data_IF_868212003400
#
_entry.id   IF_868212003400
#
_cell.length_a   1.000
_cell.length_b   1.000
_cell.length_c   1.000
_cell.angle_alpha   90.00
_cell.angle_beta   90.00
_cell.angle_gamma   90.00
#
_symmetry.space_group_name_H-M   'P 1'
#
loop_
_entity.id
_entity.type
_entity.pdbx_description
1 polymer ?
#
# COMPACT_ATOMS: atom_id res chain seq x y z
N UNK A 1 13.64 -15.43 7.10
CA UNK A 1 12.83 -14.88 5.86
C UNK A 1 12.16 -13.82 5.97
N UNK A 2 13.37 -12.80 5.06
CA UNK A 2 12.77 -11.64 5.10
C UNK A 2 12.16 -11.03 3.82
N UNK A 3 10.92 -11.02 3.54
CA UNK A 3 10.30 -10.35 2.07
C UNK A 3 10.63 -9.23 2.09
N UNK A 4 11.89 -8.53 1.61
CA UNK A 4 12.41 -7.15 1.32
C UNK A 4 11.69 -7.50 -0.13
N UNK A 5 10.56 -7.13 -0.39
CA UNK A 5 10.01 -6.87 -1.68
C UNK A 5 9.70 -5.18 -1.96
N UNK A 6 10.36 -4.67 -3.18
CA UNK A 6 9.77 -2.87 -3.14
C UNK A 6 8.57 -3.15 -3.05
N UNK A 7 7.67 -3.94 -3.55
CA UNK A 7 6.25 -3.74 -3.61
C UNK A 7 5.53 -4.38 -2.07
N UNK A 8 6.13 -4.43 -1.02
CA UNK A 8 5.65 -4.85 0.32
C UNK A 8 6.10 -3.31 1.27
N UNK A 9 5.19 -2.96 2.72
CA UNK A 9 5.57 -2.07 3.56
C UNK A 9 4.70 -2.51 4.43
N UNK A 10 5.37 -2.31 6.55
CA UNK A 10 4.35 -2.52 7.21
C UNK A 10 3.88 -1.12 7.58
N UNK A 11 2.53 -1.03 8.05
CA UNK A 11 2.10 0.15 8.75
C UNK A 11 3.28 0.20 10.35
N UNK A 12 3.63 0.77 10.52
CA UNK A 12 3.94 0.73 12.07
C UNK A 12 2.53 1.48 13.04
N UNK A 13 2.86 0.46 14.65
CA UNK A 13 1.97 0.87 14.99
C UNK A 13 1.77 2.52 15.47
N UNK A 14 1.07 2.97 15.66
CA UNK A 14 0.93 4.47 16.18
C UNK A 14 1.24 5.35 15.69
N UNK A 15 1.77 5.16 14.48
CA UNK A 15 2.44 5.61 13.09
C UNK A 15 1.09 6.47 12.41
N UNK A 16 -0.46 5.92 12.63
CA UNK A 16 -1.04 6.33 12.04
C UNK A 16 -2.12 5.36 11.35
N UNK A 17 -2.60 5.33 10.46
CA UNK A 17 -3.72 4.45 10.19
C UNK A 17 -3.20 3.21 9.40
N UNK A 18 -3.70 1.41 10.09
CA UNK A 18 -3.29 0.84 9.47
C UNK A 18 -1.52 -0.48 10.52
N UNK A 19 -1.99 0.53 11.48
CA UNK A 19 -0.31 -0.23 12.65
C UNK A 19 -0.71 -1.81 12.51
N UNK A 20 0.48 -2.76 12.46
CA UNK A 20 0.59 -4.08 12.50
C UNK A 20 -0.39 -4.92 11.58
N UNK A 21 -0.81 -3.68 10.18
CA UNK A 21 -0.94 -4.59 8.56
C UNK A 21 0.18 -4.40 7.75
N UNK A 22 0.34 -5.24 7.44
CA UNK A 22 0.84 -5.67 5.59
C UNK A 22 0.50 -5.13 4.77
N UNK A 23 1.00 -4.21 3.49
CA UNK A 23 0.46 -3.54 2.43
C UNK A 23 1.24 -3.80 1.37
N UNK A 24 0.79 -4.55 0.47
CA UNK A 24 1.74 -5.22 -0.93
C UNK A 24 0.60 -5.15 -1.85
N UNK A 25 1.75 -4.90 -3.09
CA UNK A 25 1.09 -5.19 -4.39
C UNK A 25 1.29 -6.49 -5.11
N UNK A 26 -0.25 -6.82 -5.26
CA UNK A 26 -0.08 -8.02 -5.91
C UNK A 26 -1.17 -8.12 -7.24
N UNK A 27 -0.43 -8.80 -8.50
CA UNK A 27 -1.87 -8.87 -9.31
C UNK A 27 -2.36 -7.53 -9.90
N UNK A 28 -1.38 -5.99 -10.42
CA UNK A 28 -1.69 -4.70 -10.03
C UNK A 28 -2.73 -4.34 -9.21
N UNK A 29 -3.04 -4.74 -7.82
CA UNK A 29 -4.29 -4.58 -6.95
C UNK A 29 -2.89 -4.10 -5.72
N UNK A 30 -3.76 -3.04 -4.40
CA UNK A 30 -2.86 -2.62 -3.52
C UNK A 30 -3.86 -3.62 -2.72
N UNK A 31 -3.21 -4.47 -1.74
CA UNK A 31 -3.97 -5.22 -0.66
C UNK A 31 -3.45 -5.35 0.53
N UNK A 32 -4.18 -5.03 1.59
CA UNK A 32 -3.89 -4.76 3.01
C UNK A 32 -4.25 -6.89 3.25
N UNK A 33 -2.80 -7.15 4.43
CA UNK A 33 -3.32 -8.34 5.06
C UNK A 33 -2.81 -7.99 6.73
N UNK A 34 -3.97 -8.57 7.45
CA UNK A 34 -4.04 -8.41 9.14
C UNK A 34 -3.77 -9.89 9.52
N UNK A 35 -2.08 -9.88 10.13
CA UNK A 35 -1.54 -11.23 10.66
C UNK A 35 -2.47 -11.45 11.78
N UNK A 36 -3.25 -10.87 12.44
CA UNK A 36 -3.71 -11.43 13.50
C UNK A 36 -4.93 -11.72 13.03
N UNK A 37 -5.89 -11.31 12.57
CA UNK A 37 -7.15 -11.74 11.87
C UNK A 37 -6.76 -12.99 10.62
N UNK A 38 -5.57 -12.96 10.00
CA UNK A 38 -5.24 -13.81 8.63
C UNK A 38 -6.02 -13.00 7.50
N UNK A 39 -6.85 -12.03 7.44
CA UNK A 39 -7.94 -11.35 6.80
C UNK A 39 -7.26 -10.58 5.72
N UNK A 40 -7.33 -10.47 4.56
CA UNK A 40 -6.75 -9.98 3.33
C UNK A 40 -7.78 -9.03 2.48
N UNK A 41 -7.50 -7.65 2.49
CA UNK A 41 -8.66 -6.66 1.48
C UNK A 41 -7.72 -6.10 0.56
N UNK A 42 -8.76 -6.47 -0.71
CA UNK A 42 -8.56 -5.38 -1.64
C UNK A 42 -9.14 -3.86 -1.34
N UNK A 43 -7.77 -3.05 -1.34
CA UNK A 43 -7.87 -1.27 -0.99
C UNK A 43 -7.69 -0.84 -2.58
N UNK A 44 -7.29 -1.24 -3.33
CA UNK A 44 -7.18 -0.33 -4.77
C UNK A 44 -7.03 -1.75 -6.16
N UNK A 45 -7.51 -1.32 -6.97
CA UNK A 45 -6.85 -2.05 -8.18
C UNK A 45 -6.64 -1.23 -9.47
N UNK A 46 -6.41 -2.36 -10.42
CA UNK A 46 -6.16 -1.54 -11.85
C UNK A 46 -4.53 -0.62 -11.44
N UNK A 47 -3.58 -0.84 -10.83
CA UNK A 47 -1.91 -0.34 -9.92
C UNK A 47 -1.10 -0.89 -11.75
N UNK A 48 -0.72 -0.07 -12.95
CA UNK A 48 0.19 0.21 -13.98
C UNK A 48 1.60 0.27 -13.21
N UNK A 49 2.55 -0.94 -13.63
CA UNK A 49 3.96 -0.72 -13.83
C UNK A 49 4.32 -0.78 -11.75
N UNK A 50 3.75 -1.02 -11.17
CA UNK A 50 4.69 -0.62 -9.76
C UNK A 50 6.02 -0.51 -9.68
N UNK A 51 6.73 -0.06 -9.32
CA UNK A 51 8.16 0.25 -9.09
C UNK A 51 8.38 -0.46 -7.35
N UNK A 52 7.22 0.50 -6.56
CA UNK A 52 7.44 0.62 -4.92
C UNK A 52 6.47 0.92 -4.15
N UNK A 53 6.19 0.50 -3.15
CA UNK A 53 5.63 1.17 -1.75
C UNK A 53 6.13 1.41 -0.84
N UNK A 54 5.53 2.80 -0.64
CA UNK A 54 5.71 3.41 1.46
C UNK A 54 4.28 3.45 1.46
N UNK A 55 4.98 4.00 2.95
CA UNK A 55 3.50 4.29 4.16
C UNK A 55 3.77 5.52 4.90
N UNK A 56 3.36 6.92 4.89
CA UNK A 56 3.85 7.62 6.15
C UNK A 56 2.41 8.22 6.47
N UNK A 57 1.96 7.58 7.30
CA UNK A 57 0.61 8.08 8.23
C UNK A 57 -0.28 7.08 7.51
N UNK A 58 -1.18 8.13 7.41
CA UNK A 58 -2.69 6.96 6.64
C UNK A 58 -2.38 7.52 5.07
N UNK A 59 -1.53 7.55 5.07
CA UNK A 59 -1.11 7.48 3.33
C UNK A 59 0.11 6.82 2.91
N UNK A 60 -0.62 5.88 1.91
CA UNK A 60 0.26 4.68 1.47
C UNK A 60 0.59 5.35 -0.25
N UNK A 61 1.92 5.62 -0.72
CA UNK A 61 2.90 5.86 -2.03
C UNK A 61 2.94 4.72 -2.61
N UNK A 62 2.30 4.62 -3.71
CA UNK A 62 3.10 3.56 -4.61
C UNK A 62 3.51 4.61 -6.06
N UNK A 63 4.72 4.30 -6.14
CA UNK A 63 5.65 4.94 -7.32
C UNK A 63 5.80 3.38 -8.15
N UNK A 64 4.64 4.54 -9.49
CA UNK A 64 4.93 3.65 -11.01
C UNK A 64 5.86 4.19 -11.72
N UNK A 65 5.91 3.47 -12.90
CA UNK A 65 6.67 4.00 -14.08
C UNK A 65 6.69 5.44 -14.41
N UNK A 66 5.29 5.68 -14.59
CA UNK A 66 4.89 6.86 -15.22
C UNK A 66 4.07 7.30 -14.23
N UNK A 67 3.92 7.34 -13.16
CA UNK A 67 2.77 7.96 -12.03
C UNK A 67 2.67 7.70 -10.68
N UNK A 68 2.90 8.42 -9.82
CA UNK A 68 2.36 8.20 -8.46
C UNK A 68 0.80 8.29 -8.13
N UNK A 69 0.87 7.06 -6.97
CA UNK A 69 -0.32 6.77 -6.81
C UNK A 69 -0.27 6.69 -4.96
N UNK A 70 -0.93 8.18 -4.49
CA UNK A 70 -1.36 8.08 -3.39
C UNK A 70 -2.76 8.27 -2.91
N UNK A 71 -2.63 6.87 -1.98
CA UNK A 71 -4.34 6.42 -1.24
C UNK A 71 -4.04 6.74 0.49
N UNK A 72 -5.58 7.40 0.52
CA UNK A 72 -5.31 7.72 2.01
C UNK A 72 -6.62 6.97 2.61
N UNK A 73 -6.06 6.09 3.46
CA UNK A 73 -6.41 4.92 4.22
C UNK A 73 -7.72 5.48 5.34
N UNK A 74 -7.49 6.95 5.56
CA UNK A 74 -8.55 7.48 6.03
C UNK A 74 -9.89 7.81 5.46
N UNK A 75 -9.66 8.25 4.28
CA UNK A 75 -10.79 8.87 3.21
C UNK A 75 -11.09 7.49 2.34
N UNK A 76 -10.22 5.99 2.41
CA UNK A 76 -10.59 5.41 1.35
C UNK A 76 -10.80 5.99 -0.24
N UNK A 77 -9.47 7.19 -0.48
CA UNK A 77 -9.68 7.47 -1.77
C UNK A 77 -7.81 7.66 -2.39
N UNK A 78 -8.06 7.60 -3.73
CA UNK A 78 -6.73 7.90 -4.51
C UNK A 78 -6.69 9.58 -4.93
N UNK A 79 -5.35 9.51 -4.81
CA UNK A 79 -4.94 11.25 -5.91
C UNK A 79 -3.88 10.17 -7.04
N UNK A 80 -4.05 10.49 -8.25
CA UNK A 80 -2.92 10.20 -9.14
C UNK A 80 -2.21 11.53 -9.58
N UNK A 81 -0.87 11.29 -9.55
CA UNK A 81 0.13 12.44 -10.02
C UNK A 81 0.79 11.76 -11.35
N UNK A 82 0.71 12.20 -12.14
CA UNK A 82 1.79 11.73 -13.92
C UNK A 82 3.06 12.32 -13.42
N UNK A 83 4.39 11.94 -13.64
CA UNK A 83 5.45 11.97 -13.99
C UNK A 83 5.68 12.90 -15.17
#
# INVERSE_FOLDING_TARGET
>A
MVLESDLVCEGIIGDGCGGGRLFYIEDEKLLTYDPLSKEKTILLSFINLPKSISKKACVITIECEHEIIEFDLSKMSKEVFTK
#
